data_IF_332434164023
#
_entry.id   IF_332434164023
#
_cell.length_a   1.000
_cell.length_b   1.000
_cell.length_c   1.000
_cell.angle_alpha   90.00
_cell.angle_beta   90.00
_cell.angle_gamma   90.00
#
_symmetry.space_group_name_H-M   'P 1'
#
loop_
_entity.id
_entity.type
_entity.pdbx_description
1 polymer ?
#
# COMPACT_ATOMS: atom_id res chain seq x y z
N UNK A 1 19.21 -1.63 -3.41
CA UNK A 1 20.06 -0.86 -2.07
C UNK A 1 19.63 0.84 -2.24
N UNK A 2 18.71 0.83 -1.40
CA UNK A 2 18.31 2.38 -1.22
C UNK A 2 19.67 3.31 -1.64
N UNK A 3 19.31 4.13 -2.45
CA UNK A 3 20.20 5.35 -2.86
C UNK A 3 20.27 6.28 -1.92
N UNK A 4 21.06 7.07 -0.88
CA UNK A 4 21.39 7.74 -0.33
C UNK A 4 20.35 9.25 -0.23
N UNK A 5 20.50 9.46 -1.78
CA UNK A 5 19.53 10.79 -2.15
C UNK A 5 17.96 10.88 -1.89
N UNK A 6 17.43 9.58 -2.07
CA UNK A 6 16.17 9.24 -1.48
C UNK A 6 15.91 9.01 -0.33
N UNK A 7 16.77 9.01 0.78
CA UNK A 7 16.30 8.71 2.16
C UNK A 7 15.52 9.36 2.97
N UNK A 8 15.69 11.43 2.58
CA UNK A 8 14.66 12.02 2.85
C UNK A 8 13.25 12.09 2.14
N UNK A 9 12.66 11.64 1.28
CA UNK A 9 11.60 11.29 0.40
C UNK A 9 11.21 9.83 1.07
N UNK A 10 12.04 9.02 1.60
CA UNK A 10 11.76 8.31 2.15
C UNK A 10 10.97 7.85 3.64
N UNK A 11 11.73 8.86 4.01
CA UNK A 11 11.07 8.99 5.58
C UNK A 11 10.08 10.08 5.87
N UNK A 12 10.04 10.85 4.27
CA UNK A 12 8.66 11.92 4.61
C UNK A 12 7.18 10.62 3.67
N UNK A 13 7.62 9.29 3.84
CA UNK A 13 6.61 8.78 3.40
C UNK A 13 6.30 8.11 4.32
N UNK A 14 7.49 7.73 5.10
CA UNK A 14 7.12 6.63 5.88
C UNK A 14 6.20 7.50 7.47
N UNK A 15 6.89 8.85 7.57
CA UNK A 15 6.30 9.76 8.32
C UNK A 15 4.70 9.93 8.45
N UNK A 16 4.37 9.26 7.06
CA UNK A 16 2.99 9.66 7.08
C UNK A 16 1.82 8.41 7.51
N UNK A 17 2.84 7.32 7.60
CA UNK A 17 1.86 6.27 7.88
C UNK A 17 1.07 6.25 8.93
N UNK A 18 0.44 6.87 9.49
CA UNK A 18 -0.40 7.18 10.58
C UNK A 18 -1.40 8.11 10.05
N UNK A 19 -1.32 8.80 8.96
CA UNK A 19 -2.12 10.24 8.77
C UNK A 19 -3.57 10.14 8.58
N UNK A 20 -4.01 8.79 8.24
CA UNK A 20 -5.49 8.20 7.79
C UNK A 20 -6.21 7.85 9.60
N UNK A 21 -5.22 7.63 9.99
CA UNK A 21 -5.76 7.11 11.72
C UNK A 21 -5.35 5.76 11.87
N UNK A 22 -5.22 4.92 10.50
CA UNK A 22 -4.64 3.35 11.05
C UNK A 22 -3.44 3.52 10.88
N UNK A 23 -2.43 2.00 10.65
CA UNK A 23 -1.43 2.37 10.66
C UNK A 23 -0.85 2.03 8.83
N UNK A 24 -0.08 1.61 8.61
CA UNK A 24 0.35 1.18 6.99
C UNK A 24 -0.81 2.30 5.88
N UNK A 25 -0.58 3.28 6.47
CA UNK A 25 -1.34 4.61 5.19
C UNK A 25 -3.19 4.31 5.31
N UNK A 26 -3.61 3.10 5.83
CA UNK A 26 -4.94 3.23 5.93
C UNK A 26 -5.62 3.44 7.10
N UNK A 27 -7.16 3.65 7.14
CA UNK A 27 -8.00 3.97 8.20
C UNK A 27 -8.49 2.98 9.19
N UNK A 28 -8.48 3.82 10.52
CA UNK A 28 -8.89 2.51 11.43
C UNK A 28 -10.28 1.33 10.85
N UNK A 29 -10.65 1.95 10.11
CA UNK A 29 -11.51 1.03 9.51
C UNK A 29 -11.53 -0.13 8.18
N UNK A 30 -10.38 0.17 8.26
CA UNK A 30 -9.65 -0.82 6.49
C UNK A 30 -10.04 -0.18 5.67
N UNK A 31 -9.93 0.55 5.47
CA UNK A 31 -9.85 1.52 3.85
C UNK A 31 -8.53 1.64 3.25
N UNK A 32 -8.15 0.54 2.31
CA UNK A 32 -6.65 1.27 2.14
C UNK A 32 -6.26 2.03 0.82
N UNK A 33 -6.93 2.28 0.22
CA UNK A 33 -7.55 3.39 -0.67
C UNK A 33 -7.56 4.43 -0.83
N UNK A 34 -7.46 5.37 0.29
CA UNK A 34 -8.24 6.52 0.74
C UNK A 34 -6.98 7.57 0.90
N UNK A 35 -7.44 8.88 1.30
CA UNK A 35 -5.96 9.80 2.06
C UNK A 35 -5.11 10.13 0.96
N UNK A 36 -5.37 10.29 -0.42
CA UNK A 36 -4.30 10.58 -1.04
C UNK A 36 -3.35 12.33 -0.58
N UNK A 37 -2.12 11.77 -0.95
CA UNK A 37 -1.50 10.82 -2.26
C UNK A 37 -0.73 9.90 -1.03
N UNK A 38 -0.87 9.65 0.16
CA UNK A 38 -1.26 9.32 1.36
C UNK A 38 -1.96 8.16 1.74
N UNK A 39 -2.19 6.81 0.72
CA UNK A 39 -2.80 5.53 0.55
C UNK A 39 -2.21 4.78 1.17
N UNK A 40 -2.18 3.10 1.44
CA UNK A 40 -1.66 2.11 1.72
C UNK A 40 -1.45 2.05 0.23
N UNK A 41 -2.51 2.10 -0.50
CA UNK A 41 -1.71 1.28 -2.49
C UNK A 41 -0.42 2.43 -3.15
N UNK A 42 -0.59 3.69 -3.11
CA UNK A 42 0.41 5.12 -3.68
C UNK A 42 1.05 4.74 -2.96
N UNK A 43 1.33 4.78 -1.17
CA UNK A 43 3.14 4.80 -0.34
C UNK A 43 3.41 3.60 -0.95
N UNK A 44 3.01 2.46 -1.08
CA UNK A 44 3.93 1.25 -1.69
C UNK A 44 4.22 1.36 -2.57
N UNK A 45 3.48 2.17 -3.87
CA UNK A 45 4.14 2.02 -5.22
C UNK A 45 4.90 3.07 -4.89
N UNK A 46 5.23 4.14 -4.35
CA UNK A 46 6.23 5.71 -3.98
C UNK A 46 7.82 4.09 -3.77
N UNK A 47 6.91 3.76 -2.49
CA UNK A 47 8.53 2.52 -2.02
C UNK A 47 9.12 2.54 -2.69
N UNK A 48 8.13 1.62 -3.18
CA UNK A 48 9.17 0.61 -4.12
C UNK A 48 9.69 1.31 -5.24
N UNK A 49 9.33 2.88 -5.86
CA UNK A 49 10.40 3.23 -6.98
C UNK A 49 11.27 3.93 -6.33
N UNK A 50 11.31 3.93 -4.93
CA UNK A 50 12.95 4.45 -4.18
C UNK A 50 13.32 3.12 -3.52
N UNK A 51 13.54 2.13 -4.20
CA UNK A 51 14.08 0.74 -4.12
C UNK A 51 13.80 0.16 -2.18
N UNK A 52 12.77 0.62 -1.49
CA UNK A 52 12.54 -0.17 -0.40
C UNK A 52 12.03 -1.49 -0.73
N UNK A 53 12.65 -2.71 -0.20
CA UNK A 53 12.32 -3.64 -0.10
C UNK A 53 11.00 -4.48 0.97
N UNK A 54 10.72 -5.52 0.47
CA UNK A 54 9.41 -5.79 1.28
C UNK A 54 9.48 -6.44 2.91
N UNK A 55 10.59 -6.43 3.16
CA UNK A 55 11.19 -6.43 4.16
C UNK A 55 11.22 -5.44 5.11
N UNK A 56 10.92 -4.14 4.78
CA UNK A 56 11.04 -3.17 5.33
C UNK A 56 9.34 -3.09 6.20
N UNK A 57 9.51 -3.06 7.51
CA UNK A 57 8.14 -3.49 8.51
C UNK A 57 7.06 -2.82 7.76
N UNK A 58 7.33 -1.54 7.38
CA UNK A 58 5.82 -0.44 7.14
C UNK A 58 5.46 -0.94 5.77
N UNK A 59 6.56 -1.94 4.69
CA UNK A 59 5.96 -2.63 3.31
C UNK A 59 5.28 -3.58 3.53
N UNK A 60 6.04 -4.93 4.38
CA UNK A 60 5.49 -6.11 4.82
C UNK A 60 4.01 -5.51 5.49
N UNK A 61 3.49 -4.50 6.08
CA UNK A 61 2.64 -4.20 6.83
C UNK A 61 1.01 -3.94 5.79
N UNK A 62 1.80 -3.04 5.09
CA UNK A 62 1.14 -2.48 3.91
C UNK A 62 0.83 -3.66 2.96
N UNK A 63 1.64 -4.22 2.49
CA UNK A 63 1.46 -5.64 1.74
C UNK A 63 0.42 -6.65 1.90
N UNK A 64 0.36 -6.95 3.48
CA UNK A 64 -0.52 -7.80 3.86
C UNK A 64 -2.03 -7.11 4.18
N UNK A 65 -2.44 -5.62 4.11
CA UNK A 65 -3.47 -5.12 4.39
C UNK A 65 -3.88 -5.32 2.81
N UNK A 66 -3.54 -5.50 1.65
CA UNK A 66 -3.90 -5.78 0.87
C UNK A 66 -4.00 -7.36 0.22
N UNK A 67 -3.32 -8.19 1.23
CA UNK A 67 -3.59 -9.82 0.71
C UNK A 67 -4.87 -10.06 1.81
N UNK A 68 -4.74 -9.46 2.84
CA UNK A 68 -6.46 -9.48 3.82
C UNK A 68 -7.62 -8.74 2.81
N UNK A 69 -7.59 -7.95 1.77
CA UNK A 69 -8.24 -7.19 1.04
C UNK A 69 -8.80 -7.97 0.04
N UNK A 70 -7.79 -8.92 -0.22
CA UNK A 70 -8.20 -10.12 -1.36
C UNK A 70 -9.41 -11.28 -1.22
N UNK A 71 -9.82 -10.98 -1.73
CA UNK A 71 -11.16 -12.26 -1.87
C UNK A 71 -11.29 -13.23 -2.87
N UNK A 72 -11.66 -14.72 -2.21
CA UNK A 72 -11.15 -15.89 -3.33
C UNK A 72 -11.75 -15.85 -4.58
N UNK A 73 -12.54 -15.12 -5.53
CA UNK A 73 -13.27 -14.80 -6.07
C UNK A 73 -12.13 -13.55 -7.45
N UNK A 74 -10.95 -13.62 -6.71
CA UNK A 74 -9.98 -12.92 -7.37
C UNK A 74 -9.86 -11.50 -7.05
N UNK A 75 -11.01 -10.94 -6.81
CA UNK A 75 -11.11 -9.10 -6.53
C UNK A 75 -11.19 -8.84 -4.90
N UNK A 76 -10.21 -7.86 -5.23
CA UNK A 76 -9.66 -7.19 -4.17
C UNK A 76 -10.60 -6.19 -3.53
N UNK A 77 -11.01 -5.68 -2.00
CA UNK A 77 -11.97 -5.17 -1.66
C UNK A 77 -11.25 -3.98 -0.91
N UNK A 78 -10.83 -2.75 -1.43
CA UNK A 78 -10.12 -1.42 -0.66
C UNK A 78 -10.59 -0.61 0.55
N UNK A 79 -12.25 -1.19 0.78
CA UNK A 79 -13.07 -0.57 1.70
C UNK A 79 -14.07 -1.68 2.01
N UNK A 80 -14.78 -1.44 3.19
CA UNK A 80 -15.46 -2.58 3.77
C UNK A 80 -16.96 -2.74 3.35
N UNK A 81 -17.39 -1.30 2.57
CA UNK A 81 -18.34 -0.72 1.91
C UNK A 81 -18.53 -0.07 0.83
N UNK A 82 -17.74 -1.03 -0.31
CA UNK A 82 -17.18 0.25 -0.91
C UNK A 82 -17.78 -0.92 -2.73
N UNK A 83 -18.23 -0.47 -3.60
CA UNK A 83 -18.73 -0.35 -4.59
C UNK A 83 -16.82 -1.65 -5.48
N UNK A 84 -17.19 -2.80 -5.81
CA UNK A 84 -15.83 -3.36 -6.26
C UNK A 84 -15.29 -2.80 -8.29
N UNK A 85 -14.82 -1.91 -8.20
CA UNK A 85 -14.28 -1.21 -9.86
C UNK A 85 -13.44 -2.50 -10.09
N UNK A 86 -13.14 -2.57 -11.24
CA UNK A 86 -11.81 -3.68 -11.72
C UNK A 86 -10.54 -2.64 -11.65
N UNK A 87 -10.61 -1.21 -11.65
CA UNK A 87 -9.57 -0.54 -11.55
C UNK A 87 -8.63 -1.07 -10.30
N UNK A 88 -9.73 -1.38 -8.97
CA UNK A 88 -8.95 -1.43 -7.57
C UNK A 88 -8.37 -2.56 -7.82
N UNK A 89 -8.98 -3.85 -8.06
CA UNK A 89 -8.41 -5.20 -8.16
C UNK A 89 -7.02 -4.88 -9.07
N UNK A 90 -6.57 -3.78 -10.04
CA UNK A 90 -5.85 -3.82 -11.20
C UNK A 90 -5.02 -3.17 -10.23
N UNK A 91 -5.26 -1.77 -9.41
CA UNK A 91 -3.96 -1.35 -9.09
C UNK A 91 -3.35 -2.08 -7.34
N UNK A 92 -4.52 -3.39 -6.76
CA UNK A 92 -3.75 -3.66 -5.51
C UNK A 92 -2.77 -4.81 -6.59
N UNK A 93 -3.32 -5.40 -7.48
CA UNK A 93 -1.94 -6.34 -8.32
C UNK A 93 -1.13 -5.58 -8.68
N UNK A 94 -1.36 -4.45 -9.50
CA UNK A 94 0.15 -3.77 -9.94
C UNK A 94 1.53 -3.72 -8.49
N UNK A 95 0.75 -3.45 -7.61
CA UNK A 95 1.33 -3.50 -6.50
C UNK A 95 2.15 -4.43 -5.89
N UNK A 96 1.13 -5.63 -5.72
CA UNK A 96 1.65 -6.96 -5.32
C UNK A 96 2.50 -7.56 -6.15
N UNK A 97 2.34 -7.06 -7.55
CA UNK A 97 3.19 -7.68 -8.64
C UNK A 97 5.14 -7.01 -8.45
N UNK A 98 4.66 -5.44 -8.07
CA UNK A 98 6.67 -4.95 -7.97
C UNK A 98 6.73 -5.48 -7.02
N UNK A 99 6.31 -6.33 -6.08
CA UNK A 99 7.35 -6.74 -4.64
C UNK A 99 6.97 -8.30 -4.79
N UNK A 100 6.93 -8.79 -6.06
CA UNK A 100 7.11 -10.42 -6.23
C UNK A 100 6.53 -10.82 -6.30
N UNK A 101 5.02 -10.94 -6.05
CA UNK A 101 3.97 -11.95 -6.06
C UNK A 101 3.25 -12.42 -7.40
N UNK A 102 3.73 -11.84 -8.56
CA UNK A 102 3.23 -12.34 -9.25
C UNK A 102 3.93 -13.39 -10.26
#
# INVERSE_FOLDING_TARGET
MVDKKYLTDIDAILAKRHHNGGDFWATPDGRIYVGSPFSTLSSLGMLHELDVTSSHEAVCGGLNLILDAWREDGRVRLAPRVTLYPCYTAEAARVLCRYGYA
#
